data_IF_618763747476
#
_entry.id   IF_618763747476
#
_cell.length_a   1.000
_cell.length_b   1.000
_cell.length_c   1.000
_cell.angle_alpha   90.00
_cell.angle_beta   90.00
_cell.angle_gamma   90.00
#
_symmetry.space_group_name_H-M   'P 1'
#
loop_
_entity.id
_entity.type
_entity.pdbx_description
1 polymer ?
#
# COMPACT_ATOMS: atom_id res chain seq x y z
N UNK A 1 0.81 51.55 -13.78
CA UNK A 1 -0.01 51.14 -13.20
C UNK A 1 -1.14 50.28 -14.10
N UNK A 2 -1.31 50.28 -15.02
CA UNK A 2 -1.62 48.88 -15.76
C UNK A 2 -1.45 47.78 -15.19
N UNK A 3 0.04 47.59 -16.02
CA UNK A 3 0.74 45.83 -15.49
C UNK A 3 0.46 45.43 -14.68
N UNK A 4 0.29 46.36 -13.38
CA UNK A 4 -0.02 46.06 -11.85
C UNK A 4 -1.25 45.45 -11.56
N UNK A 5 -1.73 45.92 -12.05
CA UNK A 5 -3.51 45.88 -11.98
C UNK A 5 -4.02 44.53 -12.61
N UNK A 6 -3.20 43.85 -13.79
CA UNK A 6 -3.32 42.53 -14.65
C UNK A 6 -2.73 41.84 -13.99
N UNK A 7 -1.20 42.22 -13.21
CA UNK A 7 -0.24 40.79 -12.84
C UNK A 7 -1.76 40.67 -11.53
N UNK A 8 -1.89 41.87 -10.62
CA UNK A 8 -2.74 41.31 -9.50
C UNK A 8 -3.87 40.68 -9.58
N UNK A 9 -4.86 40.90 -10.95
CA UNK A 9 -6.00 40.19 -11.49
C UNK A 9 -5.48 38.99 -11.69
N UNK A 10 -4.43 38.41 -12.30
CA UNK A 10 -4.25 37.39 -12.77
C UNK A 10 -4.05 36.24 -11.77
N UNK A 11 -3.19 36.76 -10.79
CA UNK A 11 -2.72 36.03 -8.99
C UNK A 11 -4.25 35.71 -8.74
N UNK A 12 -5.22 36.67 -8.79
CA UNK A 12 -6.55 36.41 -7.89
C UNK A 12 -7.19 35.57 -8.69
N UNK A 13 -7.28 35.20 -9.86
CA UNK A 13 -7.94 34.25 -10.73
C UNK A 13 -7.16 32.87 -10.83
N UNK A 14 -5.67 33.27 -10.45
CA UNK A 14 -5.28 31.46 -10.37
C UNK A 14 -5.64 31.16 -8.88
N UNK A 15 -5.24 32.45 -7.98
CA UNK A 15 -5.61 31.63 -5.83
C UNK A 15 -7.29 31.21 -6.54
N UNK A 16 -8.11 31.79 -7.12
CA UNK A 16 -9.40 31.42 -7.09
C UNK A 16 -9.98 29.88 -7.84
N UNK A 17 -9.15 29.70 -9.16
CA UNK A 17 -8.93 28.52 -9.80
C UNK A 17 -8.53 27.42 -8.80
N UNK A 18 -7.19 27.54 -8.28
CA UNK A 18 -7.05 26.77 -7.36
C UNK A 18 -8.23 26.17 -5.68
N UNK A 19 -8.40 27.12 -5.47
CA UNK A 19 -9.51 27.44 -4.75
C UNK A 19 -10.74 26.38 -4.91
N UNK A 20 -11.48 26.44 -6.30
CA UNK A 20 -12.61 25.83 -6.96
C UNK A 20 -11.97 24.25 -7.25
N UNK A 21 -10.83 24.51 -7.58
CA UNK A 21 -10.07 22.88 -7.96
C UNK A 21 -9.91 22.20 -6.57
N UNK A 22 -9.71 22.50 -5.12
CA UNK A 22 -9.36 21.69 -4.25
C UNK A 22 -11.01 21.69 -4.03
N UNK A 23 -12.25 22.46 -4.34
CA UNK A 23 -13.88 22.61 -3.20
C UNK A 23 -14.52 21.57 -4.33
N UNK A 24 -13.90 21.01 -5.17
CA UNK A 24 -14.86 20.53 -6.32
C UNK A 24 -13.67 19.09 -5.79
N UNK A 25 -12.76 19.11 -5.62
CA UNK A 25 -12.10 17.76 -5.16
C UNK A 25 -12.12 16.98 -3.81
N UNK A 26 -12.47 18.04 -2.57
CA UNK A 26 -13.23 17.59 -1.19
C UNK A 26 -14.50 17.37 -1.72
N UNK A 27 -15.65 17.71 -2.62
CA UNK A 27 -16.45 17.56 -2.90
C UNK A 27 -16.89 16.09 -3.42
N UNK A 28 -16.35 15.62 -4.27
CA UNK A 28 -16.15 14.18 -5.31
C UNK A 28 -15.64 13.53 -3.83
N UNK A 29 -14.43 13.84 -2.94
CA UNK A 29 -14.46 12.45 -2.38
C UNK A 29 -15.46 12.26 -1.19
N UNK A 30 -16.34 13.53 -0.77
CA UNK A 30 -17.43 13.01 0.11
C UNK A 30 -18.87 12.45 -0.28
N UNK A 31 -18.79 12.34 -2.22
CA UNK A 31 -19.43 11.52 -2.71
C UNK A 31 -19.00 10.28 -2.87
N UNK A 32 -17.79 9.90 -3.16
CA UNK A 32 -16.91 8.80 -3.61
C UNK A 32 -17.46 7.77 -1.71
N UNK A 33 -17.03 8.44 -1.00
CA UNK A 33 -17.17 8.28 0.32
C UNK A 33 -18.32 7.56 0.75
N UNK A 34 -19.20 8.36 0.55
CA UNK A 34 -20.66 7.77 0.98
C UNK A 34 -21.29 6.88 -0.04
N UNK A 35 -20.96 7.04 -1.67
CA UNK A 35 -21.61 5.61 -2.08
C UNK A 35 -20.70 4.65 -1.94
N UNK A 36 -19.28 4.73 -1.44
CA UNK A 36 -18.61 3.30 -1.18
C UNK A 36 -19.45 2.88 0.06
N UNK A 37 -20.10 4.26 1.17
CA UNK A 37 -20.32 3.38 2.11
C UNK A 37 -21.47 2.80 2.40
N UNK A 38 -22.25 3.11 1.46
CA UNK A 38 -23.74 2.77 0.84
C UNK A 38 -23.75 0.75 0.83
N UNK A 39 -22.95 0.52 -0.39
CA UNK A 39 -22.49 -0.19 -0.98
C UNK A 39 -21.50 -1.40 0.13
N UNK A 40 -21.16 -1.10 0.66
CA UNK A 40 -20.63 -1.60 1.58
C UNK A 40 -21.47 -2.20 3.23
N UNK A 41 -22.37 -1.17 3.80
CA UNK A 41 -23.39 -1.62 4.07
C UNK A 41 -24.34 -2.61 3.80
N UNK A 42 -24.86 -2.12 2.65
CA UNK A 42 -25.77 -2.79 1.36
C UNK A 42 -25.13 -4.76 1.86
N UNK A 43 -23.83 -4.80 1.45
CA UNK A 43 -23.49 -6.08 1.11
C UNK A 43 -23.22 -6.63 2.80
N UNK A 44 -22.68 -6.15 3.67
CA UNK A 44 -22.82 -6.67 5.24
C UNK A 44 -24.56 -6.96 5.65
N UNK A 45 -25.33 -6.22 5.29
CA UNK A 45 -26.83 -6.92 5.37
C UNK A 45 -27.38 -7.99 4.65
N UNK A 46 -26.18 -7.92 3.20
CA UNK A 46 -26.99 -9.54 2.71
C UNK A 46 -25.79 -10.66 3.34
N UNK A 47 -24.50 -10.18 3.92
CA UNK A 47 -24.05 -11.41 4.64
C UNK A 47 -24.49 -11.21 6.27
N UNK A 48 -24.98 -10.75 7.10
CA UNK A 48 -25.52 -11.19 8.27
C UNK A 48 -26.85 -11.61 7.61
N UNK A 49 -27.62 -11.43 6.74
CA UNK A 49 -29.38 -12.22 6.28
C UNK A 49 -28.50 -13.90 5.99
N UNK A 50 -27.47 -14.04 5.25
CA UNK A 50 -27.18 -15.66 4.87
C UNK A 50 -26.35 -16.07 6.01
N UNK A 51 -25.69 -15.31 7.35
CA UNK A 51 -25.50 -15.56 8.19
C UNK A 51 -26.53 -16.31 9.17
N UNK A 52 -27.23 -15.78 9.20
CA UNK A 52 -28.48 -15.55 9.81
C UNK A 52 -29.50 -16.88 9.56
N UNK A 53 -29.85 -17.13 8.16
CA UNK A 53 -29.93 -17.83 7.30
C UNK A 53 -29.44 -19.51 7.59
N UNK A 54 -28.21 -19.47 8.18
CA UNK A 54 -27.56 -20.63 8.49
C UNK A 54 -27.88 -21.12 9.90
N UNK A 55 -27.80 -20.30 10.86
CA UNK A 55 -27.92 -20.01 12.13
C UNK A 55 -29.54 -21.07 12.65
N UNK A 56 -30.25 -19.89 11.98
CA UNK A 56 -32.11 -20.71 11.50
C UNK A 56 -32.23 -22.17 10.99
N UNK A 57 -31.07 -22.80 10.27
CA UNK A 57 -31.64 -24.16 9.66
C UNK A 57 -30.01 -25.15 9.64
N UNK A 58 -29.72 -25.44 10.99
CA UNK A 58 -28.89 -26.49 11.12
C UNK A 58 -29.00 -27.73 10.91
N UNK A 59 -30.07 -27.84 10.39
CA UNK A 59 -30.73 -29.23 9.83
C UNK A 59 -30.49 -29.51 8.11
N UNK A 60 -30.22 -28.25 7.18
CA UNK A 60 -30.20 -28.17 6.03
C UNK A 60 -29.07 -29.20 5.42
N UNK A 61 -29.41 -29.75 4.30
CA UNK A 61 -28.22 -31.22 3.25
C UNK A 61 -27.01 -30.14 3.48
N UNK A 62 -26.31 -31.13 3.89
CA UNK A 62 -25.01 -31.05 3.96
C UNK A 62 -24.11 -29.77 2.93
N UNK A 63 -24.41 -29.88 1.25
CA UNK A 63 -24.65 -29.87 0.70
C UNK A 63 -25.29 -27.89 0.33
N UNK A 64 -26.38 -27.98 0.86
CA UNK A 64 -26.94 -26.69 1.04
C UNK A 64 -26.33 -25.36 2.02
N UNK A 65 -25.67 -26.33 3.23
CA UNK A 65 -24.86 -25.23 4.30
C UNK A 65 -23.10 -24.94 3.58
N UNK A 66 -22.64 -26.20 2.73
CA UNK A 66 -21.66 -25.84 2.18
C UNK A 66 -21.94 -24.64 0.92
N UNK A 67 -22.82 -24.84 0.37
CA UNK A 67 -22.81 -23.56 -0.68
C UNK A 67 -23.60 -22.32 -0.12
N UNK A 68 -24.18 -21.97 0.51
CA UNK A 68 -24.25 -21.00 1.52
C UNK A 68 -23.12 -20.27 2.44
N UNK A 69 -22.39 -21.40 2.99
CA UNK A 69 -20.93 -21.03 3.31
C UNK A 69 -19.99 -20.36 2.38
N UNK A 70 -19.82 -20.61 1.09
CA UNK A 70 -19.49 -20.48 -0.02
C UNK A 70 -19.84 -18.63 -1.10
N UNK A 71 -20.93 -18.40 -0.42
CA UNK A 71 -21.41 -17.38 -0.75
C UNK A 71 -21.12 -16.44 0.26
N UNK A 72 -20.85 -16.51 1.66
CA UNK A 72 -20.62 -16.23 3.05
C UNK A 72 -18.97 -15.56 2.33
N UNK A 73 -18.56 -16.64 2.34
CA UNK A 73 -17.08 -16.27 2.17
C UNK A 73 -16.33 -15.85 0.89
N UNK A 74 -17.13 -15.61 -0.30
CA UNK A 74 -17.08 -14.88 -1.29
C UNK A 74 -17.44 -13.60 -1.16
N UNK A 75 -18.85 -12.86 -0.74
CA UNK A 75 -18.92 -11.99 -0.02
C UNK A 75 -17.94 -11.13 0.87
N UNK A 76 -17.46 -11.65 1.77
CA UNK A 76 -16.63 -11.01 2.76
C UNK A 76 -15.00 -11.09 2.40
N UNK A 77 -14.64 -11.63 0.81
CA UNK A 77 -13.74 -11.16 -0.01
C UNK A 77 -14.10 -10.19 -0.74
N UNK A 78 -14.81 -10.02 -1.65
CA UNK A 78 -15.40 -8.77 -2.08
C UNK A 78 -15.34 -7.49 -1.21
N UNK A 79 -15.96 -7.31 -0.35
CA UNK A 79 -16.14 -6.37 0.72
C UNK A 79 -15.04 -6.20 1.41
N UNK A 80 -14.00 -7.04 1.61
CA UNK A 80 -12.48 -6.13 1.69
C UNK A 80 -11.73 -5.74 0.87
N UNK A 81 -11.68 -6.44 -0.57
CA UNK A 81 -11.06 -5.55 -1.40
C UNK A 81 -12.00 -4.37 -1.82
N UNK A 82 -13.11 -4.20 -1.72
CA UNK A 82 -13.64 -2.64 -1.32
C UNK A 82 -13.47 -1.83 -0.53
N UNK A 83 -13.24 -2.33 0.53
CA UNK A 83 -13.02 -1.96 1.67
C UNK A 83 -11.19 -1.07 1.51
N UNK A 84 -10.49 -2.09 0.78
CA UNK A 84 -9.09 -1.75 0.17
C UNK A 84 -9.13 -0.53 -0.59
N UNK A 85 -10.02 -0.77 -1.47
CA UNK A 85 -10.20 0.09 -2.50
C UNK A 85 -9.84 1.89 -2.39
N UNK A 86 -11.36 2.03 -0.99
CA UNK A 86 -11.45 2.99 -0.32
C UNK A 86 -10.36 3.47 0.20
N UNK A 87 -9.46 2.58 0.64
CA UNK A 87 -8.58 3.11 2.20
C UNK A 87 -7.22 3.49 0.87
N UNK A 88 -7.02 2.86 -0.10
CA UNK A 88 -5.82 3.26 -0.72
C UNK A 88 -6.37 4.63 -1.62
N UNK A 89 -7.67 5.42 -2.00
CA UNK A 89 -8.05 6.36 -2.70
C UNK A 89 -7.98 7.61 -1.80
N UNK A 90 -8.27 7.20 -0.61
CA UNK A 90 -8.02 7.95 0.89
C UNK A 90 -6.54 8.43 1.37
N UNK A 91 -5.63 7.38 1.68
CA UNK A 91 -4.53 7.38 1.62
C UNK A 91 -3.51 7.86 0.21
N UNK A 92 -4.06 7.69 -0.78
CA UNK A 92 -3.69 8.33 -1.94
C UNK A 92 -3.23 9.94 -1.86
N UNK A 93 -4.24 10.48 -1.28
CA UNK A 93 -4.45 12.44 -0.75
C UNK A 93 -4.28 12.18 0.68
N UNK A 94 -4.51 11.89 1.49
CA UNK A 94 -3.90 12.36 3.04
C UNK A 94 -2.27 12.62 3.15
N UNK A 95 -1.95 12.21 2.23
CA UNK A 95 -0.32 12.30 2.46
C UNK A 95 -0.01 13.62 2.04
N UNK A 96 -0.94 14.41 1.12
CA UNK A 96 -1.12 15.29 0.86
C UNK A 96 -1.35 16.51 2.11
N UNK A 97 -2.60 16.17 2.97
CA UNK A 97 -3.10 17.03 4.29
C UNK A 97 -2.67 17.19 5.57
N UNK A 98 -1.51 16.15 6.08
CA UNK A 98 -1.34 15.56 7.22
C UNK A 98 -0.20 17.10 7.88
N UNK A 99 0.52 17.76 6.78
CA UNK A 99 1.55 18.61 6.67
C UNK A 99 2.70 18.40 6.72
N UNK A 100 2.68 17.24 7.14
CA UNK A 100 4.22 16.14 7.15
C UNK A 100 4.43 15.29 6.08
N UNK A 101 5.67 15.94 5.59
CA UNK A 101 6.66 15.67 4.57
C UNK A 101 6.19 14.47 3.87
N UNK A 102 5.73 14.09 2.87
CA UNK A 102 5.47 12.44 2.80
C UNK A 102 6.48 11.59 2.31
N UNK A 103 7.05 10.34 3.36
CA UNK A 103 8.46 9.74 3.07
C UNK A 103 9.03 9.41 2.12
N UNK A 104 10.02 10.16 1.73
CA UNK A 104 10.80 9.42 0.50
C UNK A 104 11.51 8.32 0.34
N UNK A 105 12.24 8.46 -0.78
CA UNK A 105 13.49 7.37 -1.00
C UNK A 105 14.69 8.06 0.26
N UNK A 106 15.25 9.35 0.49
CA UNK A 106 16.05 9.80 1.41
C UNK A 106 15.78 9.59 2.55
N UNK A 107 14.44 9.03 3.35
CA UNK A 107 14.07 8.59 4.74
C UNK A 107 14.58 6.75 5.09
N UNK A 108 14.78 6.03 3.25
CA UNK A 108 15.61 5.07 3.82
C UNK A 108 16.16 4.46 5.04
N UNK A 109 17.54 5.46 4.51
CA UNK A 109 18.34 5.11 5.60
C UNK A 109 18.03 5.53 7.13
N UNK A 110 17.14 6.13 7.42
CA UNK A 110 16.51 6.56 8.84
C UNK A 110 15.59 5.35 9.25
N UNK A 111 14.87 5.23 8.19
CA UNK A 111 14.02 3.98 8.43
C UNK A 111 14.48 2.53 9.11
N UNK A 112 15.52 2.00 8.08
CA UNK A 112 16.72 1.10 8.31
C UNK A 112 17.55 1.06 9.90
N UNK A 113 17.56 2.36 10.62
CA UNK A 113 18.26 2.86 11.78
C UNK A 113 17.51 2.48 12.58
N UNK A 114 15.89 2.98 12.33
CA UNK A 114 14.92 2.58 13.54
C UNK A 114 14.67 0.88 13.00
N UNK A 115 15.11 -0.11 12.70
CA UNK A 115 14.72 -1.32 12.84
C UNK A 115 16.22 -1.44 13.37
N UNK A 116 17.13 -1.15 12.64
CA UNK A 116 18.38 -2.08 13.93
C UNK A 116 18.27 -1.37 15.18
N UNK A 117 17.80 -0.11 16.16
CA UNK A 117 17.59 0.58 17.19
C UNK A 117 16.11 -0.62 17.86
N UNK A 118 15.64 -1.24 16.97
CA UNK A 118 14.20 -2.20 16.93
C UNK A 118 14.94 -3.88 17.38
N UNK A 119 16.16 -4.11 17.45
CA UNK A 119 16.85 -5.27 17.20
C UNK A 119 17.01 -5.61 15.88
N UNK A 120 16.44 -4.92 14.37
CA UNK A 120 16.82 -5.79 13.61
C UNK A 120 18.73 -5.37 13.18
N UNK A 121 19.17 -7.20 12.69
CA UNK A 121 20.45 -7.24 11.61
C UNK A 121 20.16 -6.59 10.11
N UNK A 122 20.23 -5.57 10.22
CA UNK A 122 19.71 -4.54 8.70
C UNK A 122 20.80 -4.15 7.91
N UNK A 123 21.56 -5.21 6.93
CA UNK A 123 22.80 -4.57 5.94
C UNK A 123 21.73 -3.38 4.86
N UNK A 124 22.07 -2.16 4.81
CA UNK A 124 21.82 -1.23 3.34
C UNK A 124 22.87 -1.34 2.80
N UNK A 125 22.21 -1.32 1.29
CA UNK A 125 23.26 -0.98 0.09
C UNK A 125 22.90 0.29 -0.90
N UNK A 126 22.70 1.04 -1.14
CA UNK A 126 22.39 2.73 -1.71
C UNK A 126 23.17 2.59 -2.75
N UNK A 127 23.22 2.42 -3.68
CA UNK A 127 23.35 2.57 -5.12
C UNK A 127 22.98 3.35 -6.45
N UNK A 128 22.14 4.26 -6.01
CA UNK A 128 21.38 4.98 -6.42
C UNK A 128 22.15 6.76 -6.89
N UNK A 129 22.01 6.09 -8.11
CA UNK A 129 22.66 7.77 -8.71
C UNK A 129 21.84 8.78 -9.34
N UNK A 130 22.04 9.78 -8.99
CA UNK A 130 21.22 11.26 -9.24
C UNK A 130 19.57 10.93 -8.61
N UNK A 131 19.80 10.94 -7.52
CA UNK A 131 18.10 10.90 -6.70
C UNK A 131 17.49 12.17 -6.69
N UNK A 132 17.96 13.51 -7.47
CA UNK A 132 17.39 14.61 -7.39
C UNK A 132 16.55 14.26 -8.07
N UNK A 133 16.95 13.77 -9.34
CA UNK A 133 15.66 13.38 -10.55
C UNK A 133 14.74 12.04 -10.66
N UNK A 134 14.59 11.56 -9.28
CA UNK A 134 14.01 10.35 -9.26
C UNK A 134 12.21 10.74 -9.25
N UNK A 135 11.03 10.39 -9.97
CA UNK A 135 9.83 10.83 -9.81
C UNK A 135 9.23 10.74 -8.60
N UNK A 136 8.59 11.81 -7.28
CA UNK A 136 8.28 11.79 -6.19
C UNK A 136 7.18 10.69 -5.95
N UNK A 137 6.41 9.96 -6.98
CA UNK A 137 5.24 9.15 -6.12
C UNK A 137 6.50 7.82 -6.62
N UNK A 138 7.36 7.29 -7.51
CA UNK A 138 8.47 6.41 -7.41
C UNK A 138 9.37 6.23 -6.21
N UNK A 139 9.72 7.20 -5.33
CA UNK A 139 10.29 7.90 -4.08
C UNK A 139 9.51 6.58 -3.09
N UNK A 140 8.05 8.10 -2.94
CA UNK A 140 7.42 6.89 -2.08
C UNK A 140 6.84 5.66 -2.21
N UNK A 141 7.18 4.93 -2.87
CA UNK A 141 6.28 4.06 -3.93
C UNK A 141 7.72 3.07 -3.08
N UNK A 142 8.83 3.31 -3.51
CA UNK A 142 10.17 2.37 -3.27
C UNK A 142 10.20 2.77 -1.37
N UNK A 143 10.08 3.72 -0.75
CA UNK A 143 9.96 3.91 0.81
C UNK A 143 9.25 2.86 1.11
N UNK A 144 7.87 2.49 1.05
CA UNK A 144 6.96 1.77 1.13
C UNK A 144 7.19 0.44 1.07
N UNK A 145 7.69 0.15 0.10
CA UNK A 145 7.99 -1.48 -0.05
C UNK A 145 9.55 -1.95 0.90
N UNK A 146 10.35 -0.94 1.13
CA UNK A 146 11.41 -1.03 2.25
C UNK A 146 10.74 -1.65 3.35
N UNK A 147 9.87 -0.57 3.81
CA UNK A 147 8.58 -0.70 4.80
C UNK A 147 8.22 -1.83 5.01
N UNK A 148 7.56 -2.17 4.65
CA UNK A 148 7.04 -3.45 4.72
C UNK A 148 7.88 -4.29 4.56
N UNK A 149 8.73 -4.17 3.52
CA UNK A 149 9.62 -5.58 3.70
C UNK A 149 10.28 -6.01 5.15
N UNK A 150 10.81 -4.84 5.86
CA UNK A 150 11.56 -4.59 7.51
C UNK A 150 10.07 -5.65 8.66
N UNK A 151 8.99 -4.41 8.21
CA UNK A 151 7.99 -5.05 8.98
C UNK A 151 7.88 -6.33 8.70
N UNK A 152 7.83 -7.24 7.48
CA UNK A 152 7.83 -8.73 7.43
C UNK A 152 8.59 -9.18 7.89
N UNK A 153 10.33 -8.50 7.70
CA UNK A 153 11.22 -9.50 7.74
C UNK A 153 10.93 -9.31 9.71
N UNK A 154 10.58 -8.48 10.42
CA UNK A 154 10.78 -8.07 11.44
C UNK A 154 9.96 -9.45 12.26
N UNK A 155 8.61 -9.79 11.70
CA UNK A 155 7.34 -10.34 11.72
C UNK A 155 7.69 -11.66 12.12
N UNK A 156 7.92 -12.22 11.14
CA UNK A 156 8.06 -13.30 10.32
C UNK A 156 9.52 -14.33 10.32
N UNK A 157 10.81 -13.34 10.36
CA UNK A 157 12.39 -13.66 10.41
C UNK A 157 12.82 -13.06 11.38
N UNK A 158 12.09 -12.70 12.81
CA UNK A 158 13.04 -11.89 13.86
C UNK A 158 14.18 -12.82 14.32
N UNK A 159 15.00 -11.57 14.06
CA UNK A 159 16.54 -11.79 14.66
C UNK A 159 17.53 -12.69 13.41
N UNK A 160 16.76 -12.73 12.35
CA UNK A 160 17.78 -13.48 10.99
C UNK A 160 18.40 -11.67 10.45
N UNK A 161 19.49 -11.95 9.76
CA UNK A 161 20.12 -11.01 8.86
C UNK A 161 19.05 -10.34 7.92
N UNK A 162 19.06 -9.63 7.30
CA UNK A 162 18.31 -8.72 6.06
C UNK A 162 18.94 -7.83 5.33
N UNK A 163 18.95 -8.12 4.19
CA UNK A 163 19.55 -7.01 3.02
C UNK A 163 18.90 -6.00 2.45
N UNK A 164 19.13 -5.25 2.31
CA UNK A 164 18.12 -4.17 1.61
C UNK A 164 19.12 -3.43 0.23
N UNK A 165 18.76 -3.82 -0.55
CA UNK A 165 19.37 -3.22 -1.97
C UNK A 165 18.68 -2.04 -2.35
N UNK A 166 19.09 -0.98 -2.75
CA UNK A 166 18.31 0.16 -3.79
C UNK A 166 18.92 0.18 -4.74
N UNK A 167 18.73 0.40 -5.77
CA UNK A 167 19.76 0.50 -6.68
C UNK A 167 18.90 1.42 -8.21
N UNK A 168 19.51 1.89 -8.84
CA UNK A 168 19.02 3.08 -10.19
C UNK A 168 19.50 4.23 -10.43
N UNK A 169 18.96 4.51 -11.67
CA UNK A 169 19.54 5.54 -12.10
C UNK A 169 18.30 5.67 -13.23
N UNK A 170 18.49 7.71 -13.95
CA UNK A 170 17.46 8.04 -14.84
C UNK A 170 17.58 7.06 -16.24
N UNK A 171 16.47 6.63 -16.55
CA UNK A 171 16.22 5.86 -17.86
C UNK A 171 16.53 4.55 -17.91
N UNK A 172 16.65 3.60 -16.52
CA UNK A 172 17.16 2.51 -16.18
C UNK A 172 16.13 1.75 -15.21
N UNK A 173 15.37 2.50 -14.62
CA UNK A 173 14.39 2.45 -13.18
C UNK A 173 15.43 2.34 -12.09
N UNK A 174 14.21 2.24 -10.76
CA UNK A 174 14.78 1.77 -9.59
C UNK A 174 14.52 0.45 -9.40
N UNK A 175 15.34 0.22 -8.95
CA UNK A 175 14.97 -1.64 -8.31
C UNK A 175 15.47 -1.55 -6.67
N UNK A 176 14.56 -2.36 -5.61
CA UNK A 176 14.79 -2.67 -4.29
C UNK A 176 14.52 -4.33 -4.10
N UNK A 177 15.52 -4.51 -3.65
CA UNK A 177 16.08 -6.19 -3.49
C UNK A 177 16.14 -6.20 -1.95
N UNK A 178 14.99 -6.92 -1.64
CA UNK A 178 15.10 -7.09 -0.12
C UNK A 178 15.28 -8.56 -0.03
N UNK A 179 15.98 -8.75 1.04
CA UNK A 179 15.87 -10.69 1.42
C UNK A 179 16.57 -10.71 3.17
N UNK A 180 16.11 -12.32 3.56
CA UNK A 180 16.14 -12.12 4.88
C UNK A 180 16.03 -13.99 4.25
N UNK A 181 16.77 -14.48 6.02
CA UNK A 181 16.15 -16.36 5.80
C UNK A 181 15.23 -16.18 6.17
N UNK A 182 14.51 -17.47 5.80
CA UNK A 182 13.09 -17.98 6.19
C UNK A 182 14.04 -19.06 7.85
N UNK A 183 12.87 -18.99 8.42
CA UNK A 183 13.49 -19.51 10.10
C UNK A 183 13.45 -21.49 9.59
N UNK A 184 14.29 -21.88 10.06
CA UNK A 184 14.15 -23.57 9.82
C UNK A 184 13.31 -23.88 10.75
N UNK A 185 13.02 -23.96 11.99
CA UNK A 185 12.08 -24.46 13.09
C UNK A 185 10.84 -24.07 11.90
N UNK A 186 10.27 -24.90 11.78
CA UNK A 186 8.79 -24.79 11.59
C UNK A 186 7.86 -24.45 12.86
N UNK A 187 8.20 -23.75 13.95
CA UNK A 187 7.13 -23.33 14.87
C UNK A 187 6.33 -21.88 14.57
N UNK A 188 5.06 -22.37 14.48
CA UNK A 188 3.95 -21.91 14.54
C UNK A 188 4.05 -21.42 13.14
N UNK A 189 3.23 -21.87 11.85
CA UNK A 189 2.70 -20.85 11.27
C UNK A 189 2.55 -19.46 11.61
N UNK A 190 2.65 -18.41 10.98
CA UNK A 190 2.58 -17.29 11.88
C UNK A 190 1.19 -16.92 12.13
N UNK A 191 0.07 -16.10 12.93
CA UNK A 191 -1.08 -16.28 12.94
C UNK A 191 -1.11 -15.53 11.24
N UNK A 192 -2.55 -15.87 10.93
CA UNK A 192 -2.68 -15.70 9.31
C UNK A 192 -2.70 -14.01 9.17
N UNK A 193 -1.56 -14.03 9.04
CA UNK A 193 -1.33 -12.33 8.57
C UNK A 193 -1.87 -12.04 7.53
N UNK A 194 -2.73 -12.35 7.16
CA UNK A 194 -3.95 -12.27 5.76
C UNK A 194 -3.39 -12.12 4.61
N UNK A 195 -2.31 -12.44 4.06
CA UNK A 195 -1.39 -11.90 2.81
C UNK A 195 -1.88 -10.71 2.22
N UNK A 196 -2.34 -9.90 2.86
CA UNK A 196 -2.96 -8.22 2.44
C UNK A 196 -1.67 -7.05 2.19
N UNK A 197 -0.75 -7.25 2.81
CA UNK A 197 0.83 -6.49 2.94
C UNK A 197 0.95 -6.44 1.32
N UNK A 198 1.53 -7.90 1.20
CA UNK A 198 2.24 -7.79 -0.27
C UNK A 198 0.65 -7.60 -0.84
N UNK A 199 -0.32 -8.13 -1.04
CA UNK A 199 -1.10 -7.75 -2.21
C UNK A 199 -1.14 -6.04 -2.19
N UNK A 200 -1.18 -5.31 -1.66
CA UNK A 200 -1.35 -3.60 -1.29
C UNK A 200 -0.20 -3.41 -2.17
N UNK A 201 1.03 -4.10 -1.65
CA UNK A 201 2.72 -3.16 -1.79
C UNK A 201 2.23 -3.73 -3.71
N UNK A 202 1.99 -5.15 -4.29
CA UNK A 202 1.80 -5.38 -5.48
C UNK A 202 0.77 -4.16 -6.45
N UNK A 203 0.04 -4.12 -5.29
CA UNK A 203 -1.20 -3.17 -6.22
C UNK A 203 -0.54 -1.54 -6.37
N UNK A 204 -0.04 -1.18 -5.31
CA UNK A 204 0.90 0.44 -5.44
C UNK A 204 1.74 0.21 -6.30
N UNK A 205 2.53 -0.73 -6.47
CA UNK A 205 3.66 -0.82 -7.15
C UNK A 205 3.19 -0.94 -8.69
N UNK A 206 2.27 -1.51 -8.96
CA UNK A 206 1.37 -1.12 -10.59
C UNK A 206 1.09 0.04 -10.85
N UNK A 207 0.23 0.34 -9.87
CA UNK A 207 -0.38 1.88 -10.09
C UNK A 207 1.07 3.03 -10.29
N UNK A 208 1.99 2.62 -9.75
CA UNK A 208 2.94 3.51 -9.99
C UNK A 208 3.63 3.05 -11.54
N UNK A 209 3.40 2.16 -11.93
CA UNK A 209 4.04 1.86 -13.22
C UNK A 209 4.85 0.55 -13.42
N UNK A 210 4.92 0.33 -11.78
CA UNK A 210 6.38 -0.84 -11.69
C UNK A 210 5.46 -2.06 -11.70
N UNK A 211 6.85 -3.01 -11.18
CA UNK A 211 6.59 -4.88 -11.60
C UNK A 211 6.96 -5.14 -9.64
N UNK A 212 6.31 -6.06 -9.38
CA UNK A 212 6.74 -6.77 -7.88
C UNK A 212 6.44 -7.65 -7.66
N UNK A 213 7.75 -9.05 -7.43
CA UNK A 213 8.19 -10.25 -7.44
C UNK A 213 8.04 -10.68 -6.18
N UNK A 214 8.03 -11.49 -5.67
CA UNK A 214 8.35 -12.37 -3.99
C UNK A 214 7.87 -13.78 -4.45
N UNK A 215 9.04 -14.37 -3.72
CA UNK A 215 9.49 -16.01 -3.16
C UNK A 215 9.58 -16.31 -2.33
N UNK A 216 9.80 -17.20 -1.44
CA UNK A 216 10.13 -17.91 -0.47
C UNK A 216 10.52 -19.24 -0.95
N UNK A 217 11.76 -19.23 -1.64
CA UNK A 217 12.46 -20.35 -1.70
C UNK A 217 13.81 -21.00 -0.94
N UNK A 218 14.32 -21.98 -1.41
CA UNK A 218 15.53 -22.50 -0.26
C UNK A 218 15.84 -21.97 0.86
N UNK A 219 14.63 -21.87 1.50
CA UNK A 219 15.59 -20.72 3.00
C UNK A 219 15.55 -19.70 3.11
N UNK A 220 14.66 -18.55 1.78
CA UNK A 220 15.13 -17.28 1.91
C UNK A 220 13.67 -16.88 1.48
N UNK A 221 13.32 -15.88 1.83
CA UNK A 221 12.59 -14.76 1.65
C UNK A 221 12.81 -13.45 0.64
N UNK A 222 12.65 -13.34 -0.26
CA UNK A 222 12.74 -12.35 -0.79
C UNK A 222 11.67 -11.98 -2.04
N UNK A 223 11.99 -10.24 -1.61
CA UNK A 223 10.94 -9.01 -2.17
C UNK A 223 11.91 -8.32 -3.25
N UNK A 224 11.13 -8.29 -4.55
CA UNK A 224 11.82 -7.06 -5.25
C UNK A 224 10.82 -6.43 -5.90
N UNK A 225 11.10 -5.33 -6.26
CA UNK A 225 10.28 -3.85 -6.68
C UNK A 225 11.18 -3.71 -8.06
N UNK A 226 10.20 -3.46 -9.14
CA UNK A 226 10.67 -2.21 -10.01
C UNK A 226 10.05 -1.35 -10.44
N UNK A 227 10.46 0.07 -10.16
CA UNK A 227 9.40 1.32 -10.60
C UNK A 227 10.36 1.96 -11.80
N UNK A 228 9.52 2.87 -12.49
CA UNK A 228 10.15 3.47 -13.51
C UNK A 228 10.38 5.01 -13.60
N UNK A 229 11.72 4.91 -14.09
CA UNK A 229 12.35 6.52 -14.14
C UNK A 229 12.75 6.34 -15.00
N UNK A 230 12.44 8.01 -15.60
CA UNK A 230 12.41 8.28 -16.92
C UNK A 230 13.75 9.30 -17.27
N UNK A 231 14.12 9.10 -18.31
CA UNK A 231 15.57 9.38 -18.99
C UNK A 231 15.45 11.19 -18.26
#
# INVERSE_FOLDING_TARGET
>A
ALLASLRERARRAEAEQGRRVAEARMAERTRIAREMHDVLAHRLSLLATYAGALEYRPDAPPERLAQAAGVVRAGVHQALEELREVILLLRADDAAEDGRPQPVLDDVPRLVAESRAAGGRVELRDEVAGADGLPPAAGRTAYRVVQEALTNARKHAAGRPVRVVVAGRAGDGLVIDVRNELREDGGQAPPPGSGTGLVGLTERVRLAGGRLDHEAAAGEFRLRAWLPWPA
#
